data_IF_274265547200
#
_entry.id   IF_274265547200
#
_cell.length_a   1.000
_cell.length_b   1.000
_cell.length_c   1.000
_cell.angle_alpha   90.00
_cell.angle_beta   90.00
_cell.angle_gamma   90.00
#
_symmetry.space_group_name_H-M   'P 1'
#
loop_
_entity.id
_entity.type
_entity.pdbx_description
1 polymer ?
#
# COMPACT_ATOMS: atom_id res chain seq x y z
N UNK A 1 6.21 -1.03 -23.05
CA UNK A 1 4.11 -0.99 -22.20
C UNK A 1 3.80 0.15 -23.44
N UNK A 2 3.11 -0.44 -24.39
CA UNK A 2 1.87 0.26 -24.91
C UNK A 2 1.18 1.22 -23.52
N UNK A 3 0.20 2.09 -24.07
CA UNK A 3 -0.61 2.33 -23.23
C UNK A 3 -1.83 2.25 -22.75
N UNK A 4 -2.03 0.80 -23.62
CA UNK A 4 -3.40 -0.32 -23.27
C UNK A 4 -2.98 -0.98 -22.12
N UNK A 5 -1.63 -1.18 -22.12
CA UNK A 5 -1.27 -2.15 -21.17
C UNK A 5 -1.05 -1.26 -19.74
N UNK A 6 -0.79 0.06 -19.52
CA UNK A 6 -0.71 0.66 -18.75
C UNK A 6 -1.98 1.16 -17.54
N UNK A 7 -2.77 1.16 -18.74
CA UNK A 7 -4.41 1.63 -18.34
C UNK A 7 -4.76 0.26 -17.45
N UNK A 8 -4.67 -1.27 -18.34
CA UNK A 8 -4.96 -2.19 -17.46
C UNK A 8 -4.14 -2.61 -16.38
N UNK A 9 -3.10 -2.33 -16.41
CA UNK A 9 -2.21 -2.23 -14.75
C UNK A 9 -2.65 -1.33 -14.12
N UNK A 10 -3.16 -0.32 -14.17
CA UNK A 10 -4.12 0.98 -13.16
C UNK A 10 -4.87 0.21 -12.91
N UNK A 11 -5.87 -0.05 -13.42
CA UNK A 11 -7.17 -0.67 -13.51
C UNK A 11 -7.18 -2.25 -12.45
N UNK A 12 -5.97 -2.88 -12.58
CA UNK A 12 -6.17 -3.95 -11.76
C UNK A 12 -5.73 -3.72 -10.28
N UNK A 13 -4.65 -2.18 -10.15
CA UNK A 13 -3.82 -1.93 -8.88
C UNK A 13 -5.54 -1.44 -8.60
N UNK A 14 -5.91 -0.95 -9.46
CA UNK A 14 -7.46 -0.08 -8.51
C UNK A 14 -8.61 -1.07 -8.34
N UNK A 15 -8.57 -1.53 -8.15
CA UNK A 15 -9.47 -2.91 -7.95
C UNK A 15 -8.99 -3.71 -6.55
N UNK A 16 -7.50 -3.76 -7.16
CA UNK A 16 -7.05 -4.28 -5.93
C UNK A 16 -6.89 -3.54 -4.42
N UNK A 17 -6.86 -2.06 -4.70
CA UNK A 17 -6.51 -1.26 -3.51
C UNK A 17 -7.90 -1.04 -2.66
N UNK A 18 -9.01 -0.87 -4.00
CA UNK A 18 -10.38 -1.42 -3.27
C UNK A 18 -10.93 -2.27 -2.38
N UNK A 19 -10.60 -3.63 -3.03
CA UNK A 19 -10.51 -4.52 -2.02
C UNK A 19 -9.64 -4.89 -0.67
N UNK A 20 -8.98 -3.59 -0.83
CA UNK A 20 -7.86 -3.88 0.63
C UNK A 20 -8.54 -2.93 1.76
N UNK A 21 -9.76 -2.57 1.32
CA UNK A 21 -10.56 -1.47 2.49
C UNK A 21 -10.53 -2.45 3.98
N UNK A 22 -10.24 -1.75 4.79
CA UNK A 22 -10.43 -2.35 5.78
C UNK A 22 -12.30 -2.31 6.75
N UNK A 23 -12.32 -3.41 7.04
CA UNK A 23 -14.14 -3.28 7.49
C UNK A 23 -14.28 -2.54 8.72
N UNK A 24 -15.38 -1.47 8.95
CA UNK A 24 -15.18 -0.80 10.07
C UNK A 24 -15.62 -1.40 11.15
N UNK A 25 -16.09 -2.30 11.36
CA UNK A 25 -16.31 -3.92 12.58
C UNK A 25 -14.93 -4.61 12.53
N UNK A 26 -13.69 -4.40 12.16
CA UNK A 26 -12.54 -5.28 12.51
C UNK A 26 -12.54 -5.16 13.62
N UNK A 27 -11.77 -6.35 14.96
CA UNK A 27 -11.10 -6.08 15.84
C UNK A 27 -9.95 -5.12 16.10
N UNK A 28 -9.98 -4.43 16.65
CA UNK A 28 -8.47 -3.74 16.74
C UNK A 28 -7.58 -4.60 17.00
N UNK A 29 -7.35 -5.52 17.31
CA UNK A 29 -5.92 -6.56 17.54
C UNK A 29 -6.02 -7.33 16.10
N UNK A 30 -7.12 -7.42 15.18
CA UNK A 30 -7.04 -7.60 13.82
C UNK A 30 -6.24 -6.58 12.79
N UNK A 31 -6.21 -5.42 13.13
CA UNK A 31 -6.03 -4.10 12.21
C UNK A 31 -4.64 -4.12 11.73
N UNK A 32 -3.75 -4.79 12.68
CA UNK A 32 -2.38 -4.68 12.16
C UNK A 32 -1.95 -5.96 11.10
N UNK A 33 -2.71 -7.32 11.63
CA UNK A 33 -3.01 -7.92 10.35
C UNK A 33 -3.48 -7.80 9.12
N UNK A 34 -4.44 -7.07 9.05
CA UNK A 34 -5.40 -6.63 7.71
C UNK A 34 -4.22 -5.75 7.03
N UNK A 35 -3.60 -4.42 7.56
CA UNK A 35 -2.56 -3.85 6.95
C UNK A 35 -1.20 -4.79 6.62
N UNK A 36 -1.03 -5.72 7.47
CA UNK A 36 0.26 -6.72 7.05
C UNK A 36 -0.48 -7.49 5.71
N UNK A 37 -1.58 -7.82 5.76
CA UNK A 37 -2.09 -8.28 4.22
C UNK A 37 -2.38 -7.53 3.14
N UNK A 38 -2.45 -5.94 3.66
CA UNK A 38 -2.64 -4.93 2.71
C UNK A 38 -1.09 -4.58 1.99
N UNK A 39 -0.39 -4.61 2.16
CA UNK A 39 1.41 -4.83 2.38
C UNK A 39 2.04 -5.30 1.55
N UNK A 40 1.44 -7.18 2.17
CA UNK A 40 1.76 -7.79 1.36
C UNK A 40 0.79 -8.56 -0.15
N UNK A 41 0.00 -8.04 -0.03
CA UNK A 41 -0.90 -7.92 -1.86
C UNK A 41 -0.39 -7.23 -2.33
N UNK A 42 -0.48 -6.05 -2.06
CA UNK A 42 0.20 -4.78 -2.89
C UNK A 42 1.62 -5.52 -3.58
N UNK A 43 2.64 -5.82 -2.77
CA UNK A 43 3.87 -6.44 -2.85
C UNK A 43 4.03 -7.67 -3.68
N UNK A 44 3.38 -8.34 -3.80
CA UNK A 44 2.66 -9.50 -4.27
C UNK A 44 2.51 -9.30 -5.62
N UNK A 45 1.74 -8.18 -6.23
CA UNK A 45 0.85 -7.71 -7.08
C UNK A 45 2.22 -6.94 -8.19
N UNK A 46 2.98 -6.38 -7.62
CA UNK A 46 4.10 -5.87 -7.96
C UNK A 46 5.51 -6.83 -8.61
N UNK A 47 5.33 -8.01 -7.78
CA UNK A 47 6.11 -9.02 -8.16
C UNK A 47 5.48 -9.84 -8.93
N UNK A 48 4.73 -9.98 -9.43
CA UNK A 48 3.78 -10.97 -10.25
C UNK A 48 4.09 -10.82 -11.93
N UNK A 49 4.17 -9.70 -12.01
CA UNK A 49 4.80 -8.83 -13.21
C UNK A 49 5.45 -8.23 -13.55
N UNK A 50 7.19 -8.19 -13.06
CA UNK A 50 7.74 -7.32 -12.54
C UNK A 50 8.34 -6.28 -14.22
N UNK A 51 8.37 -6.47 -15.11
CA UNK A 51 8.60 -5.83 -16.39
C UNK A 51 7.04 -4.52 -16.50
N UNK A 52 5.75 -5.02 -16.14
CA UNK A 52 5.04 -4.38 -15.98
C UNK A 52 5.30 -3.51 -15.13
N UNK A 53 5.71 -3.57 -14.02
CA UNK A 53 5.54 -2.95 -12.74
C UNK A 53 6.70 -1.69 -12.83
N UNK A 54 7.68 -2.03 -12.73
CA UNK A 54 8.95 -1.29 -13.52
C UNK A 54 8.53 -0.04 -14.63
N UNK A 55 7.73 -0.50 -15.58
CA UNK A 55 7.39 0.02 -16.83
C UNK A 55 6.41 1.28 -15.83
N UNK A 56 5.48 0.69 -15.70
CA UNK A 56 3.65 1.36 -14.93
C UNK A 56 4.07 1.90 -13.69
N UNK A 57 5.04 1.50 -12.65
CA UNK A 57 5.13 1.95 -11.57
C UNK A 57 6.59 2.27 -11.01
N UNK A 58 7.25 2.07 -11.85
CA UNK A 58 9.00 2.53 -10.91
C UNK A 58 9.65 3.76 -11.75
N UNK A 59 9.37 3.46 -13.15
CA UNK A 59 10.27 4.14 -13.84
C UNK A 59 9.24 5.10 -14.92
N UNK A 60 9.75 6.78 -15.02
CA UNK A 60 9.13 7.48 -16.11
C UNK A 60 8.66 7.07 -17.26
N UNK A 61 8.03 7.08 -18.16
CA UNK A 61 7.11 8.45 -17.38
C UNK A 61 6.10 8.23 -16.67
N UNK A 62 5.86 6.70 -16.30
CA UNK A 62 4.25 6.92 -16.21
C UNK A 62 4.33 6.66 -14.53
N UNK A 63 5.41 6.29 -13.70
CA UNK A 63 5.77 5.71 -12.29
C UNK A 63 4.77 7.11 -12.28
N UNK A 64 5.23 8.46 -12.04
CA UNK A 64 4.48 9.58 -10.93
C UNK A 64 3.28 8.91 -11.03
N UNK A 65 2.34 8.98 -12.80
CA UNK A 65 0.58 9.29 -12.15
C UNK A 65 0.13 7.71 -11.93
N UNK A 66 1.06 6.39 -12.20
CA UNK A 66 0.50 5.54 -11.24
C UNK A 66 0.80 5.38 -9.51
N UNK A 67 1.87 6.10 -9.34
CA UNK A 67 1.94 6.49 -7.71
C UNK A 67 1.09 7.49 -7.35
N UNK A 68 0.56 8.44 -7.95
CA UNK A 68 -0.38 9.47 -7.28
C UNK A 68 -1.69 8.65 -7.12
N UNK A 69 -2.24 7.76 -8.33
CA UNK A 69 -3.12 6.74 -8.49
C UNK A 69 -3.43 6.13 -7.12
N UNK A 70 -2.44 5.46 -6.62
CA UNK A 70 -2.12 4.57 -5.68
C UNK A 70 -2.63 5.55 -4.30
N UNK A 71 -1.52 6.50 -4.36
CA UNK A 71 -2.01 7.54 -2.84
C UNK A 71 -3.43 7.62 -3.04
N UNK A 72 -3.75 8.35 -3.98
CA UNK A 72 -4.88 8.85 -4.12
C UNK A 72 -6.09 7.77 -3.35
N UNK A 73 -6.03 6.81 -3.95
CA UNK A 73 -6.83 5.27 -3.21
C UNK A 73 -6.51 4.71 -2.10
N UNK A 74 -5.50 5.05 -1.49
CA UNK A 74 -5.11 4.74 -0.47
C UNK A 74 -5.45 5.34 0.51
N UNK A 75 -5.63 7.21 0.36
CA UNK A 75 -6.19 8.07 1.06
C UNK A 75 -7.76 7.95 0.97
N UNK A 76 -8.43 7.49 0.24
CA UNK A 76 -9.39 6.97 0.45
C UNK A 76 -10.02 5.88 1.31
N UNK A 77 -9.56 5.06 0.92
CA UNK A 77 -9.11 3.85 1.96
C UNK A 77 -8.93 4.14 4.09
N UNK A 78 -8.18 5.37 3.51
CA UNK A 78 -7.55 5.43 5.06
C UNK A 78 -8.49 6.67 5.85
N UNK A 79 -9.55 7.20 4.99
CA UNK A 79 -10.53 8.51 5.21
C UNK A 79 -11.78 7.24 5.59
N UNK A 80 -12.17 6.57 4.81
CA UNK A 80 -13.13 5.78 5.56
C UNK A 80 -12.83 5.13 6.74
N UNK A 81 -11.20 4.36 7.66
CA UNK A 81 -10.68 4.15 8.21
C UNK A 81 -10.49 4.58 9.59
N UNK A 82 -10.16 5.56 9.31
CA UNK A 82 -10.71 7.06 10.20
C UNK A 82 -11.74 7.69 10.89
N UNK A 83 -13.07 7.40 9.45
CA UNK A 83 -14.45 8.09 10.07
C UNK A 83 -14.56 6.95 10.93
N UNK A 84 -14.35 5.93 10.66
CA UNK A 84 -14.47 5.11 11.67
C UNK A 84 -13.87 4.49 13.03
N UNK A 85 -12.92 5.45 13.40
CA UNK A 85 -12.11 5.40 14.26
C UNK A 85 -11.11 4.32 14.44
N UNK A 86 -10.74 3.45 13.18
CA UNK A 86 -10.24 2.69 13.14
C UNK A 86 -8.36 3.28 12.80
N UNK A 87 -8.08 4.58 12.58
CA UNK A 87 -7.05 5.21 12.42
C UNK A 87 -7.43 6.30 13.03
N UNK A 88 -6.00 6.91 13.91
CA UNK A 88 -5.49 8.29 14.15
C UNK A 88 -6.20 9.09 12.76
N UNK A 89 -6.69 10.49 14.02
CA UNK A 89 -7.54 11.54 12.70
C UNK A 89 -6.10 12.58 12.93
N UNK A 90 -5.42 12.77 13.39
CA UNK A 90 -4.46 13.58 13.58
C UNK A 90 -3.36 13.83 12.61
N UNK A 91 -3.17 12.63 11.83
CA UNK A 91 -2.52 12.53 10.57
C UNK A 91 -3.48 12.75 9.60
N UNK A 92 -3.10 13.75 8.25
CA UNK A 92 -3.78 13.95 7.30
C UNK A 92 -3.71 12.45 6.75
N UNK A 93 -4.99 11.66 6.17
CA UNK A 93 -4.95 10.40 5.03
C UNK A 93 -4.44 10.58 3.95
N UNK A 94 -3.93 12.11 3.38
CA UNK A 94 -3.42 11.75 2.04
C UNK A 94 -1.67 11.47 2.01
N UNK A 95 -1.13 12.33 3.50
CA UNK A 95 0.05 12.23 4.33
C UNK A 95 0.40 10.73 4.28
N UNK A 96 -1.09 9.97 5.03
CA UNK A 96 -0.24 8.83 5.70
C UNK A 96 -0.29 7.82 4.22
N UNK A 97 -1.23 8.01 3.15
CA UNK A 97 -1.19 7.72 2.01
C UNK A 97 0.39 7.47 1.18
N UNK A 98 0.95 9.03 1.37
CA UNK A 98 2.53 8.79 0.42
C UNK A 98 2.93 8.27 1.34
N UNK A 99 2.83 8.46 2.90
CA UNK A 99 4.27 7.66 3.22
C UNK A 99 3.89 6.14 3.08
N UNK A 100 2.73 5.67 3.28
CA UNK A 100 2.44 4.05 3.01
C UNK A 100 2.79 3.68 1.22
N UNK A 101 2.77 4.65 0.11
CA UNK A 101 3.13 4.38 -1.24
C UNK A 101 4.86 4.42 -1.19
N UNK A 102 5.11 5.52 -0.14
CA UNK A 102 6.51 5.52 -0.34
C UNK A 102 7.53 4.53 -0.03
N UNK A 103 6.88 3.83 1.09
CA UNK A 103 7.47 2.03 1.39
C UNK A 103 7.12 1.59 0.16
N UNK A 104 5.87 0.95 0.04
CA UNK A 104 6.01 0.39 -1.32
C UNK A 104 6.54 0.13 -2.32
N UNK A 105 6.77 1.58 -3.08
CA UNK A 105 7.94 2.27 -3.84
C UNK A 105 9.19 1.68 -3.78
N UNK A 106 9.29 1.44 -2.80
CA UNK A 106 10.88 1.32 -2.14
C UNK A 106 11.25 0.10 -2.19
N UNK A 107 10.05 -0.67 -1.46
CA UNK A 107 10.13 -2.40 -1.42
C UNK A 107 10.11 -2.69 -2.52
N UNK A 108 8.92 -2.66 -3.92
CA UNK A 108 8.39 -2.75 -4.55
C UNK A 108 10.39 -3.23 -5.78
N UNK A 109 11.27 -2.23 -5.73
CA UNK A 109 12.59 -1.72 -6.38
C UNK A 109 13.24 -3.10 -6.25
N UNK A 110 13.08 -4.22 -5.23
CA UNK A 110 13.39 -5.34 -5.42
C UNK A 110 12.18 -6.18 -5.74
N UNK A 111 12.60 -7.56 -6.66
CA UNK A 111 11.48 -8.48 -6.26
C UNK A 111 11.67 -9.60 -5.34
N UNK A 112 12.44 -9.08 -4.27
CA UNK A 112 12.58 -10.27 -3.03
C UNK A 112 11.24 -10.94 -2.90
N UNK A 113 12.19 -12.44 -2.87
CA UNK A 113 11.45 -13.72 -2.59
C UNK A 113 9.94 -13.97 -1.65
N UNK A 114 9.07 -14.66 -1.89
CA UNK A 114 7.71 -14.71 -1.33
C UNK A 114 7.62 -14.38 0.32
N UNK A 115 8.83 -14.83 0.85
CA UNK A 115 8.94 -15.05 2.44
C UNK A 115 9.55 -13.69 2.61
N UNK A 116 10.53 -13.09 1.86
CA UNK A 116 11.04 -11.66 2.67
C UNK A 116 9.80 -10.63 2.05
N UNK A 117 9.14 -10.87 1.26
CA UNK A 117 7.84 -10.24 0.91
C UNK A 117 6.93 -10.44 2.23
N UNK A 118 7.18 -11.25 2.49
CA UNK A 118 5.54 -11.75 4.00
C UNK A 118 6.59 -10.67 4.77
N UNK A 119 7.86 -11.26 5.27
CA UNK A 119 8.62 -10.53 6.86
C UNK A 119 8.38 -8.87 6.54
N UNK A 120 8.59 -8.06 5.19
CA UNK A 120 8.43 -7.00 4.86
C UNK A 120 7.29 -6.57 5.18
N UNK A 121 6.29 -7.31 5.00
CA UNK A 121 4.62 -6.85 4.95
C UNK A 121 4.45 -6.68 6.58
N UNK A 122 5.27 -7.45 7.36
CA UNK A 122 4.62 -7.55 8.83
C UNK A 122 5.52 -6.42 9.60
N UNK A 123 6.31 -6.17 9.20
CA UNK A 123 7.35 -4.81 9.53
C UNK A 123 6.91 -3.60 9.16
N UNK A 124 6.39 -3.38 8.02
CA UNK A 124 5.67 -2.28 7.14
C UNK A 124 4.15 -1.87 8.11
N UNK A 125 3.40 -3.04 8.49
CA UNK A 125 2.18 -2.76 9.16
C UNK A 125 2.92 -2.28 10.32
N UNK A 126 3.65 -3.20 11.37
CA UNK A 126 3.79 -2.74 12.79
C UNK A 126 4.62 -1.02 12.72
N UNK A 127 5.28 -0.55 11.70
CA UNK A 127 6.06 1.06 11.33
C UNK A 127 4.68 2.03 10.89
N UNK A 128 3.97 1.05 10.61
CA UNK A 128 2.60 2.22 9.77
C UNK A 128 1.50 2.51 10.98
N UNK A 129 1.29 1.18 11.80
CA UNK A 129 -0.03 1.34 12.71
C UNK A 129 0.76 2.10 13.99
N UNK A 130 1.87 1.21 14.60
CA UNK A 130 2.59 1.57 16.03
C UNK A 130 3.01 2.60 15.64
N UNK A 131 3.41 2.94 14.67
CA UNK A 131 5.18 3.86 14.44
C UNK A 131 6.61 3.42 14.62
N UNK A 132 7.75 4.32 14.72
CA UNK A 132 9.11 3.87 14.56
C UNK A 132 9.64 3.77 15.74
N UNK A 133 8.80 4.37 16.81
CA UNK A 133 9.53 4.55 18.25
C UNK A 133 8.86 3.36 18.98
N UNK A 134 9.00 2.72 20.00
CA UNK A 134 8.30 1.67 20.37
C UNK A 134 7.51 2.15 22.07
N UNK A 135 8.12 3.61 22.49
CA UNK A 135 7.14 4.48 23.05
C UNK A 135 7.62 3.66 24.52
N UNK A 136 8.32 3.73 25.31
CA UNK A 136 8.59 4.56 26.65
C UNK A 136 8.52 5.57 26.38
N UNK A 137 7.79 6.46 26.88
CA UNK A 137 7.42 7.93 27.30
C UNK A 137 6.81 8.13 28.85
#
# INVERSE_FOLDING_TARGET
MNHTDVIAFRERLSALVRSLQIAPQVAENQVLDRMALNFRKLLNFFAEDYAATEQAFLLPPQAQETQRLLCDLMAENLIVSQQNKLFREDIPAMLMAQCFTGILVQLAQTRGDPKVRHENSLACAKLFCEGVWPGKC
#
